data_IF_331224808468
#
_entry.id   IF_331224808468
#
_cell.length_a   1.000
_cell.length_b   1.000
_cell.length_c   1.000
_cell.angle_alpha   90.00
_cell.angle_beta   90.00
_cell.angle_gamma   90.00
#
_symmetry.space_group_name_H-M   'P 1'
#
loop_
_entity.id
_entity.type
_entity.pdbx_description
1 polymer ?
#
# COMPACT_ATOMS: atom_id res chain seq x y z
N UNK A 1 -12.09 -35.39 -22.62
CA UNK A 1 -11.38 -36.19 -22.80
C UNK A 1 -11.44 -36.68 -21.40
N UNK A 2 -11.67 -37.48 -20.40
CA UNK A 2 -12.26 -37.20 -18.79
C UNK A 2 -10.48 -37.65 -18.15
N UNK A 3 -10.43 -36.60 -17.21
CA UNK A 3 -9.33 -36.72 -15.87
C UNK A 3 -9.25 -37.99 -15.37
N UNK A 4 -9.88 -38.97 -15.40
CA UNK A 4 -9.92 -40.10 -15.08
C UNK A 4 -8.49 -41.11 -15.82
N UNK A 5 -8.74 -40.88 -17.19
CA UNK A 5 -7.57 -41.64 -17.57
C UNK A 5 -6.45 -41.10 -17.91
N UNK A 6 -6.04 -39.88 -16.69
CA UNK A 6 -4.50 -39.15 -16.62
C UNK A 6 -4.37 -39.94 -15.59
N UNK A 7 -5.18 -40.13 -14.30
CA UNK A 7 -5.16 -40.28 -12.90
C UNK A 7 -4.62 -42.18 -13.07
N UNK A 8 -5.41 -42.88 -13.80
CA UNK A 8 -5.16 -44.32 -13.97
C UNK A 8 -3.68 -44.55 -14.47
N UNK A 9 -3.07 -43.27 -15.93
CA UNK A 9 -2.35 -43.75 -16.19
C UNK A 9 -1.10 -43.39 -15.57
N UNK A 10 -0.78 -42.47 -14.29
CA UNK A 10 -0.30 -41.93 -13.27
C UNK A 10 0.01 -43.44 -12.55
N UNK A 11 -1.23 -43.95 -11.74
CA UNK A 11 -1.10 -45.13 -10.85
C UNK A 11 -0.63 -46.26 -11.52
N UNK A 12 -0.50 -46.54 -12.50
CA UNK A 12 0.62 -47.86 -13.46
C UNK A 12 1.85 -47.08 -13.33
N UNK A 13 2.41 -46.24 -13.91
CA UNK A 13 3.67 -45.83 -13.76
C UNK A 13 3.83 -45.70 -12.51
N UNK A 14 3.37 -45.19 -11.03
CA UNK A 14 4.03 -45.45 -9.78
C UNK A 14 3.82 -47.00 -9.76
N UNK A 15 3.47 -47.91 -9.93
CA UNK A 15 3.10 -49.41 -9.41
C UNK A 15 4.53 -50.11 -10.35
N UNK A 16 5.04 -49.66 -11.24
CA UNK A 16 6.48 -50.33 -12.23
C UNK A 16 7.61 -49.70 -11.19
N UNK A 17 7.68 -48.99 -10.78
CA UNK A 17 8.78 -48.70 -9.72
C UNK A 17 8.75 -48.68 -8.85
N UNK A 18 8.64 -50.07 -7.78
CA UNK A 18 8.85 -50.28 -6.71
C UNK A 18 10.53 -50.27 -5.89
N UNK A 19 11.17 -49.56 -5.56
CA UNK A 19 12.32 -49.90 -5.04
C UNK A 19 12.09 -51.06 -4.13
N UNK A 20 13.46 -52.21 -4.40
CA UNK A 20 13.72 -53.38 -3.91
C UNK A 20 13.41 -52.53 -2.29
N UNK A 21 12.60 -53.29 -1.12
CA UNK A 21 13.38 -53.35 0.52
C UNK A 21 14.46 -53.63 0.82
N UNK A 22 15.20 -52.48 1.40
CA UNK A 22 16.36 -53.30 1.49
C UNK A 22 16.90 -52.39 3.13
N UNK A 23 17.39 -53.24 4.16
CA UNK A 23 16.89 -53.33 5.82
C UNK A 23 18.06 -52.23 6.19
N UNK A 24 18.23 -51.25 6.95
CA UNK A 24 18.59 -50.11 6.93
C UNK A 24 20.62 -50.99 7.91
N UNK A 25 21.34 -50.69 7.64
CA UNK A 25 23.11 -51.10 8.53
C UNK A 25 23.31 -49.55 8.78
N UNK A 26 23.66 -49.95 10.10
CA UNK A 26 23.74 -48.69 11.13
C UNK A 26 25.50 -48.27 10.97
N UNK A 27 25.78 -46.79 10.35
CA UNK A 27 26.61 -46.16 10.84
C UNK A 27 26.68 -45.04 8.93
N UNK A 28 27.09 -43.78 10.33
CA UNK A 28 27.26 -42.46 9.11
C UNK A 28 26.57 -41.52 9.43
N UNK A 29 26.42 -41.02 10.63
CA UNK A 29 26.21 -39.71 10.90
C UNK A 29 26.88 -38.43 10.60
N UNK A 30 25.89 -37.51 9.86
CA UNK A 30 26.71 -36.27 10.27
C UNK A 30 26.52 -35.45 9.04
N UNK A 31 27.14 -35.93 8.15
CA UNK A 31 27.62 -35.05 6.65
C UNK A 31 26.53 -34.86 5.95
N UNK A 32 26.50 -36.05 5.47
CA UNK A 32 24.99 -36.42 4.65
C UNK A 32 23.72 -35.19 4.28
N UNK A 33 22.89 -35.22 5.76
CA UNK A 33 22.17 -34.36 5.97
C UNK A 33 22.31 -32.46 5.86
N UNK A 34 23.37 -32.22 6.34
CA UNK A 34 23.63 -30.50 6.09
C UNK A 34 23.90 -30.57 4.43
N UNK A 35 24.40 -31.38 3.35
CA UNK A 35 24.75 -31.78 2.01
C UNK A 35 23.50 -31.81 1.01
N UNK A 36 21.92 -32.41 2.11
CA UNK A 36 20.98 -32.41 1.74
C UNK A 36 19.88 -31.17 1.60
N UNK A 37 20.22 -30.73 2.49
CA UNK A 37 19.73 -29.51 3.22
C UNK A 37 20.21 -28.71 1.91
N UNK A 38 21.44 -28.43 1.68
CA UNK A 38 22.29 -27.30 0.63
C UNK A 38 21.67 -27.38 -0.50
N UNK A 39 21.06 -28.31 -0.98
CA UNK A 39 20.16 -28.49 -2.33
C UNK A 39 19.07 -28.91 -2.10
N UNK A 40 18.22 -27.56 -1.53
CA UNK A 40 16.59 -27.29 -1.09
C UNK A 40 16.83 -26.52 -2.53
N UNK A 41 15.63 -26.12 -2.63
CA UNK A 41 14.89 -25.70 -3.71
C UNK A 41 15.54 -24.70 -4.76
N UNK A 42 16.89 -24.19 -4.23
CA UNK A 42 17.73 -23.49 -4.86
C UNK A 42 18.58 -24.61 -5.91
N UNK A 43 18.48 -26.07 -5.81
CA UNK A 43 19.31 -26.88 -6.52
C UNK A 43 18.08 -27.64 -7.81
N UNK A 44 16.75 -27.19 -7.75
CA UNK A 44 15.99 -27.57 -8.58
C UNK A 44 15.93 -26.93 -10.13
N UNK A 45 15.89 -27.62 -11.19
CA UNK A 45 16.27 -27.10 -12.78
C UNK A 45 15.43 -26.19 -12.66
N UNK A 46 15.50 -24.85 -13.66
CA UNK A 46 14.53 -23.89 -13.39
C UNK A 46 13.07 -24.08 -14.48
N UNK A 47 13.09 -25.13 -15.45
CA UNK A 47 12.25 -25.31 -15.88
C UNK A 47 10.86 -26.06 -14.49
N UNK A 48 11.77 -26.73 -13.68
CA UNK A 48 10.87 -27.71 -12.46
C UNK A 48 10.01 -26.49 -11.60
N UNK A 49 11.09 -25.19 -11.67
CA UNK A 49 10.55 -23.87 -10.21
C UNK A 49 9.63 -23.07 -11.18
N UNK A 50 9.81 -23.10 -12.76
CA UNK A 50 8.68 -22.45 -13.55
C UNK A 50 7.25 -22.87 -13.32
N UNK A 51 7.57 -24.52 -13.76
CA UNK A 51 6.27 -24.70 -13.55
C UNK A 51 5.39 -25.41 -12.05
N UNK A 52 6.46 -25.16 -11.29
CA UNK A 52 5.85 -24.58 -10.09
C UNK A 52 5.06 -23.00 -9.78
N UNK A 53 5.77 -22.43 -10.07
CA UNK A 53 5.50 -20.86 -10.31
C UNK A 53 4.56 -20.79 -11.39
N UNK A 54 4.34 -21.34 -12.17
CA UNK A 54 2.93 -20.96 -12.91
C UNK A 54 1.39 -21.40 -12.40
N UNK A 55 1.86 -22.18 -11.22
CA UNK A 55 0.37 -22.34 -9.87
C UNK A 55 0.50 -21.03 -9.12
N UNK A 56 1.79 -20.28 -9.11
CA UNK A 56 0.98 -19.26 -7.99
C UNK A 56 0.42 -18.11 -8.95
N UNK A 57 -0.01 -17.17 -8.39
CA UNK A 57 -1.04 -15.94 -8.25
C UNK A 57 0.16 -14.52 -8.48
N UNK A 58 -0.18 -13.57 -8.91
CA UNK A 58 0.71 -12.52 -9.04
C UNK A 58 1.18 -12.16 -7.96
N UNK A 59 0.50 -12.44 -6.06
CA UNK A 59 0.76 -11.85 -5.39
C UNK A 59 2.11 -12.96 -4.62
N UNK A 60 1.61 -14.29 -4.70
CA UNK A 60 2.84 -15.39 -4.52
C UNK A 60 3.80 -15.01 -5.25
N UNK A 61 4.10 -14.98 -6.69
CA UNK A 61 4.92 -14.63 -7.57
C UNK A 61 6.13 -13.29 -6.94
N UNK A 62 4.96 -12.37 -6.89
CA UNK A 62 6.15 -11.64 -6.11
C UNK A 62 6.88 -11.52 -4.81
N UNK A 63 5.97 -12.38 -3.55
CA UNK A 63 6.19 -13.01 -2.72
C UNK A 63 8.11 -14.06 -3.05
N UNK A 64 7.44 -14.77 -3.93
CA UNK A 64 9.00 -15.64 -4.27
C UNK A 64 10.30 -15.12 -5.09
N UNK A 65 9.86 -13.73 -5.45
CA UNK A 65 10.69 -13.22 -5.92
C UNK A 65 11.65 -12.31 -4.78
N UNK A 66 11.46 -12.08 -3.67
CA UNK A 66 12.37 -11.79 -2.19
C UNK A 66 12.49 -12.80 -1.68
N UNK A 67 12.94 -14.07 -1.77
CA UNK A 67 13.32 -15.50 -1.25
C UNK A 67 14.58 -15.43 -1.81
N UNK A 68 14.91 -15.57 -2.74
CA UNK A 68 16.72 -15.56 -3.26
C UNK A 68 16.84 -15.21 -4.96
N UNK A 69 18.02 -14.89 -5.30
CA UNK A 69 18.52 -13.72 -7.04
C UNK A 69 18.04 -15.17 -7.82
N UNK A 70 17.66 -16.02 -7.54
CA UNK A 70 17.42 -17.28 -8.46
C UNK A 70 16.17 -17.32 -8.30
N UNK A 71 15.04 -16.56 -7.50
CA UNK A 71 13.91 -16.93 -7.64
C UNK A 71 13.06 -15.58 -8.23
N UNK A 72 13.75 -14.72 -7.83
CA UNK A 72 13.56 -13.32 -8.08
C UNK A 72 13.64 -13.19 -9.71
N UNK A 73 14.78 -13.62 -10.16
CA UNK A 73 14.94 -13.85 -12.10
C UNK A 73 13.53 -14.44 -12.35
N UNK A 74 13.35 -15.83 -12.12
CA UNK A 74 12.44 -17.14 -12.53
C UNK A 74 11.00 -16.38 -12.02
N UNK A 75 10.79 -15.07 -11.04
CA UNK A 75 9.63 -14.90 -10.76
C UNK A 75 9.11 -13.81 -11.47
N UNK A 76 10.65 -13.07 -12.11
CA UNK A 76 10.23 -11.85 -13.33
C UNK A 76 10.23 -12.32 -14.42
N UNK A 77 9.50 -13.71 -14.77
CA UNK A 77 9.70 -14.40 -16.13
C UNK A 77 8.62 -14.11 -16.62
N UNK A 78 9.19 -13.60 -18.18
CA UNK A 78 7.93 -12.62 -19.34
C UNK A 78 6.63 -13.98 -19.46
N UNK A 79 7.25 -15.26 -19.28
CA UNK A 79 6.06 -15.97 -19.77
C UNK A 79 5.04 -16.56 -18.17
N UNK A 80 5.48 -16.19 -17.27
CA UNK A 80 4.61 -16.46 -15.72
C UNK A 80 3.88 -14.82 -15.96
N UNK A 81 4.52 -13.72 -16.32
CA UNK A 81 3.65 -12.46 -15.96
C UNK A 81 2.68 -12.12 -17.54
N UNK A 82 3.10 -13.03 -18.84
CA UNK A 82 1.88 -12.75 -19.52
C UNK A 82 0.93 -13.69 -19.25
N UNK A 83 0.76 -14.70 -18.55
CA UNK A 83 -0.12 -15.50 -17.81
C UNK A 83 -0.89 -14.93 -17.07
N UNK A 84 0.12 -14.03 -15.80
CA UNK A 84 -1.14 -13.31 -15.08
C UNK A 84 -1.90 -11.71 -16.12
N UNK A 85 -1.30 -11.48 -16.71
CA UNK A 85 -1.55 -10.31 -17.73
C UNK A 85 -3.20 -10.45 -18.06
N UNK A 86 -2.89 -11.96 -18.94
CA UNK A 86 -4.59 -12.29 -19.83
C UNK A 86 -4.94 -12.71 -18.30
N UNK A 87 -5.10 -13.22 -17.39
CA UNK A 87 -5.93 -13.38 -16.32
C UNK A 87 -6.64 -12.06 -15.58
N UNK A 88 -5.50 -10.97 -15.36
CA UNK A 88 -6.07 -9.70 -14.99
C UNK A 88 -6.74 -8.72 -15.72
N UNK A 89 -6.25 -8.74 -17.01
CA UNK A 89 -6.53 -7.50 -17.91
C UNK A 89 -7.13 -8.04 -18.70
N UNK A 90 -7.23 -9.04 -19.70
CA UNK A 90 -7.31 -9.30 -20.93
C UNK A 90 -9.09 -9.84 -20.09
N UNK A 91 -9.10 -11.21 -19.53
CA UNK A 91 -9.96 -11.82 -18.92
C UNK A 91 -10.60 -11.41 -17.74
N UNK A 92 -10.23 -10.58 -17.49
CA UNK A 92 -10.57 -9.14 -15.93
C UNK A 92 -11.73 -8.27 -16.09
N UNK A 93 -11.93 -8.00 -17.23
CA UNK A 93 -13.07 -7.11 -17.87
C UNK A 93 -12.52 -5.73 -17.57
N UNK A 94 -10.62 -5.86 -17.34
CA UNK A 94 -10.81 -4.29 -17.46
C UNK A 94 -10.79 -4.01 -18.77
N UNK A 95 -10.43 -4.36 -19.61
CA UNK A 95 -10.24 -4.07 -21.20
C UNK A 95 -11.97 -3.38 -21.68
N UNK A 96 -12.43 -2.66 -21.39
CA UNK A 96 -13.41 -1.55 -21.39
C UNK A 96 -12.73 -0.15 -21.46
N UNK A 97 -11.00 -0.09 -20.83
CA UNK A 97 -10.91 1.58 -20.73
C UNK A 97 -9.95 1.67 -21.29
N UNK A 98 -9.10 0.74 -22.27
CA UNK A 98 -8.18 0.79 -23.08
C UNK A 98 -8.03 0.02 -24.51
N UNK A 99 -8.66 0.48 -25.56
CA UNK A 99 -8.64 -0.48 -27.00
C UNK A 99 -7.69 -0.66 -27.41
N UNK A 100 -6.15 0.05 -26.27
CA UNK A 100 -4.64 -0.04 -27.21
C UNK A 100 -3.91 -1.15 -26.61
N UNK A 101 -3.98 -2.30 -27.48
CA UNK A 101 -2.78 -3.25 -27.43
C UNK A 101 -2.19 -3.14 -26.94
N UNK A 102 -0.90 -3.34 -26.46
CA UNK A 102 0.62 -3.37 -25.86
C UNK A 102 1.18 -3.33 -27.08
N UNK A 103 2.09 -2.31 -26.90
CA UNK A 103 2.99 -2.61 -28.42
C UNK A 103 4.10 -3.79 -27.92
N UNK A 104 3.87 -5.06 -28.48
CA UNK A 104 5.22 -6.18 -28.29
C UNK A 104 6.73 -5.79 -29.04
N UNK A 105 7.54 -5.66 -28.49
CA UNK A 105 8.38 -6.16 -29.33
C UNK A 105 8.41 -7.73 -29.44
N UNK A 106 9.41 -7.94 -31.03
CA UNK A 106 9.89 -9.38 -31.45
C UNK A 106 10.23 -10.07 -30.32
N UNK A 107 9.70 -11.15 -30.13
CA UNK A 107 10.05 -12.28 -29.67
C UNK A 107 11.40 -12.50 -29.91
N UNK A 108 12.13 -12.53 -28.63
CA UNK A 108 13.72 -12.44 -28.39
C UNK A 108 14.25 -10.86 -27.73
N UNK A 109 13.83 -10.11 -27.85
CA UNK A 109 13.50 -8.23 -27.45
C UNK A 109 13.31 -7.94 -25.99
N UNK A 110 12.62 -9.03 -25.43
CA UNK A 110 11.68 -8.81 -24.36
C UNK A 110 12.38 -8.44 -23.40
N UNK A 111 12.46 -7.32 -23.04
CA UNK A 111 13.20 -7.08 -21.42
C UNK A 111 12.58 -8.00 -20.15
N UNK A 112 13.71 -8.81 -19.29
CA UNK A 112 13.09 -9.39 -18.05
C UNK A 112 12.10 -8.25 -17.45
N UNK A 113 10.87 -9.13 -16.94
CA UNK A 113 10.05 -8.66 -16.31
C UNK A 113 8.91 -7.17 -16.82
N UNK A 114 9.15 -7.39 -18.38
CA UNK A 114 8.49 -6.74 -19.50
C UNK A 114 6.98 -6.49 -19.07
N UNK A 115 6.74 -8.07 -19.11
CA UNK A 115 4.97 -8.04 -19.15
C UNK A 115 4.72 -7.74 -17.47
N UNK A 116 5.49 -7.74 -16.52
CA UNK A 116 5.31 -7.80 -14.98
C UNK A 116 5.04 -6.42 -15.09
N UNK A 117 5.72 -5.04 -15.55
CA UNK A 117 5.83 -4.29 -15.50
C UNK A 117 4.28 -3.74 -16.34
N UNK A 118 3.88 -4.19 -17.40
CA UNK A 118 2.88 -4.26 -18.54
C UNK A 118 1.24 -4.38 -17.48
N UNK A 119 1.29 -5.61 -16.81
CA UNK A 119 0.32 -5.82 -15.92
C UNK A 119 0.08 -4.86 -15.22
N UNK A 120 1.28 -4.36 -14.17
CA UNK A 120 0.92 -3.52 -13.25
C UNK A 120 0.57 -2.03 -14.07
N UNK A 121 1.34 -1.57 -14.47
CA UNK A 121 0.97 -0.59 -15.04
C UNK A 121 -1.07 0.01 -15.43
N UNK A 122 -1.07 -0.96 -16.36
CA UNK A 122 -2.65 -1.30 -16.85
C UNK A 122 -3.16 -1.51 -15.55
N UNK A 123 -3.23 -2.24 -14.63
CA UNK A 123 -4.02 -2.65 -13.71
C UNK A 123 -4.21 -1.09 -12.66
N UNK A 124 -2.97 -0.32 -12.39
CA UNK A 124 -2.87 0.75 -11.77
C UNK A 124 -3.63 2.31 -12.75
N UNK A 125 -3.64 1.78 -13.88
CA UNK A 125 -3.97 2.74 -15.12
C UNK A 125 -5.91 2.88 -14.91
N UNK A 126 -6.34 1.20 -15.03
CA UNK A 126 -7.66 1.39 -15.02
C UNK A 126 -8.54 1.56 -13.58
N UNK A 127 -7.52 1.22 -12.14
CA UNK A 127 -8.13 1.59 -11.18
C UNK A 127 -7.83 3.14 -11.14
N UNK A 128 -6.94 3.71 -11.07
CA UNK A 128 -7.07 5.02 -11.09
C UNK A 128 -8.00 5.96 -12.08
N UNK A 129 -8.76 5.50 -13.66
CA UNK A 129 -9.56 5.57 -14.34
C UNK A 129 -10.96 5.55 -13.77
N UNK A 130 -10.93 5.06 -12.37
CA UNK A 130 -12.62 4.89 -11.32
C UNK A 130 -12.53 6.04 -10.87
N UNK A 131 -11.43 6.68 -10.33
CA UNK A 131 -12.02 8.36 -9.23
C UNK A 131 -12.57 9.24 -10.15
N UNK A 132 -12.54 9.47 -11.17
CA UNK A 132 -13.11 10.73 -11.97
C UNK A 132 -14.73 10.04 -11.72
N UNK A 133 -15.36 8.72 -12.29
CA UNK A 133 -16.49 8.54 -12.13
C UNK A 133 -16.81 8.60 -10.55
N UNK A 134 -15.66 8.49 -9.44
CA UNK A 134 -16.84 7.90 -7.78
C UNK A 134 -16.96 9.28 -7.76
N UNK A 135 -15.76 10.80 -8.16
CA UNK A 135 -15.88 11.86 -7.93
C UNK A 135 -16.90 12.59 -8.63
N UNK A 136 -17.61 12.34 -9.39
CA UNK A 136 -18.75 12.82 -10.62
C UNK A 136 -19.61 14.11 -9.87
N UNK A 137 -20.32 13.11 -9.08
CA UNK A 137 -21.02 13.57 -8.28
C UNK A 137 -20.92 14.50 -6.54
N UNK A 138 -21.25 15.98 -6.48
CA UNK A 138 -20.86 16.93 -5.81
C UNK A 138 -22.04 17.45 -4.81
N UNK A 139 -22.09 17.06 -3.74
CA UNK A 139 -23.63 17.84 -2.63
C UNK A 139 -23.42 19.33 -3.19
N UNK A 140 -24.45 19.75 -3.43
CA UNK A 140 -25.02 21.22 -3.74
C UNK A 140 -24.49 22.33 -2.44
N UNK A 141 -24.45 22.01 -1.50
CA UNK A 141 -24.41 22.95 0.02
C UNK A 141 -23.11 23.11 -0.07
N UNK A 142 -22.01 21.68 -0.36
CA UNK A 142 -20.35 21.69 0.45
C UNK A 142 -19.89 21.79 -0.44
N UNK A 143 -20.07 21.15 -1.51
CA UNK A 143 -18.83 21.06 -3.13
C UNK A 143 -18.28 19.65 -2.58
N UNK A 144 -18.46 18.64 -1.89
CA UNK A 144 -17.93 17.50 -1.22
C UNK A 144 -18.44 16.44 -2.23
N UNK A 145 -17.06 15.34 -2.42
CA UNK A 145 -17.93 13.98 -3.27
C UNK A 145 -18.86 13.19 -2.66
N UNK A 146 -20.19 13.30 -2.87
CA UNK A 146 -21.29 12.23 -2.55
C UNK A 146 -20.69 10.69 -1.85
N UNK A 147 -20.34 10.39 -2.90
CA UNK A 147 -19.51 9.14 -3.12
C UNK A 147 -18.54 8.60 -2.15
N UNK A 148 -18.11 9.53 -1.46
CA UNK A 148 -16.25 9.37 -1.02
C UNK A 148 -16.00 8.28 -0.31
N UNK A 149 -16.94 7.86 0.51
CA UNK A 149 -16.71 6.19 1.44
C UNK A 149 -16.58 5.44 0.70
N UNK A 150 -18.33 5.72 0.04
CA UNK A 150 -17.99 4.49 -1.42
C UNK A 150 -16.69 4.15 -1.79
N UNK A 151 -16.54 4.98 -2.60
CA UNK A 151 -15.04 4.95 -3.28
C UNK A 151 -13.60 4.62 -3.06
N UNK A 152 -13.66 4.74 -1.37
CA UNK A 152 -12.75 4.35 -0.42
C UNK A 152 -12.94 2.89 -0.19
N UNK A 153 -13.68 2.17 0.19
CA UNK A 153 -14.30 1.15 -0.17
C UNK A 153 -13.94 0.12 -1.18
N UNK A 154 -14.81 0.86 -2.47
CA UNK A 154 -14.75 0.19 -3.86
C UNK A 154 -13.20 -0.02 -3.99
N UNK A 155 -12.56 0.99 -3.82
CA UNK A 155 -11.16 1.13 -4.42
C UNK A 155 -10.22 0.15 -3.69
N UNK A 156 -10.46 0.22 -2.29
CA UNK A 156 -10.03 -0.90 -1.44
C UNK A 156 -8.83 0.05 -0.49
N UNK A 157 -8.61 1.42 -0.65
CA UNK A 157 -7.74 2.10 -0.23
C UNK A 157 -7.80 2.29 1.61
N UNK A 158 -6.79 2.18 1.93
CA UNK A 158 -6.32 1.75 3.35
C UNK A 158 -5.37 2.68 3.65
N UNK A 159 -5.37 3.52 4.96
CA UNK A 159 -4.34 4.35 5.43
C UNK A 159 -2.83 4.24 6.38
N UNK A 160 -1.81 4.12 6.35
CA UNK A 160 -1.09 3.62 7.09
C UNK A 160 0.22 4.78 7.43
N UNK A 161 0.41 5.01 8.90
CA UNK A 161 1.84 5.95 9.72
C UNK A 161 2.95 5.15 9.33
N UNK A 162 3.86 5.58 8.42
CA UNK A 162 5.44 5.57 8.93
C UNK A 162 5.97 6.37 9.54
N UNK A 163 6.49 5.64 10.76
CA UNK A 163 7.52 6.03 11.64
C UNK A 163 8.76 6.15 11.34
N UNK A 164 9.75 7.60 11.05
CA UNK A 164 10.86 6.76 10.83
C UNK A 164 11.62 7.42 11.61
N UNK A 165 12.91 6.43 12.01
CA UNK A 165 14.06 6.96 12.71
C UNK A 165 15.08 7.97 12.24
N UNK A 166 15.55 8.72 12.95
CA UNK A 166 16.36 9.71 12.76
C UNK A 166 17.15 10.12 11.28
N UNK A 167 17.98 8.48 11.03
CA UNK A 167 18.69 8.35 9.94
C UNK A 167 18.24 8.39 8.71
N UNK A 168 16.98 7.97 8.48
CA UNK A 168 15.98 7.37 7.85
C UNK A 168 16.07 6.24 7.45
N UNK A 169 16.93 5.31 8.14
CA UNK A 169 17.29 3.57 8.12
C UNK A 169 16.47 2.93 8.53
N UNK A 170 15.40 3.27 9.57
CA UNK A 170 14.33 2.37 9.71
C UNK A 170 13.07 2.49 10.34
N UNK A 171 11.72 2.06 8.97
CA UNK A 171 10.30 2.40 8.54
C UNK A 171 9.72 1.76 9.83
N UNK A 172 9.09 2.10 10.35
CA UNK A 172 7.73 1.02 11.23
C UNK A 172 6.39 1.93 10.42
N UNK A 173 6.33 0.86 9.95
CA UNK A 173 4.62 0.96 9.40
C UNK A 173 3.29 0.95 10.23
N UNK A 174 2.79 1.02 10.54
CA UNK A 174 1.25 0.94 11.05
C UNK A 174 0.05 1.15 10.36
N UNK A 175 -0.74 0.30 10.07
CA UNK A 175 -2.26 0.08 9.58
C UNK A 175 -3.05 1.45 10.35
N UNK A 176 -3.93 1.81 9.76
CA UNK A 176 -4.84 2.87 10.69
C UNK A 176 -5.62 1.73 11.55
N UNK A 177 -5.80 1.87 12.70
CA UNK A 177 -6.89 1.47 13.51
C UNK A 177 -8.22 1.91 13.32
N UNK A 178 -8.55 2.88 13.07
CA UNK A 178 -10.25 3.58 12.94
C UNK A 178 -9.58 5.04 11.81
N UNK A 179 -10.86 4.68 11.11
CA UNK A 179 -11.00 6.09 10.11
C UNK A 179 -12.28 6.52 10.58
N UNK A 180 -12.65 7.54 10.91
CA UNK A 180 -14.25 8.12 11.36
C UNK A 180 -13.86 8.79 9.91
N UNK A 181 -15.36 8.70 9.18
CA UNK A 181 -15.81 9.71 8.19
C UNK A 181 -16.59 10.86 9.07
N UNK A 182 -16.41 12.07 8.26
CA UNK A 182 -17.30 13.29 8.40
C UNK A 182 -17.50 14.05 7.38
N UNK A 183 -18.26 15.16 6.90
CA UNK A 183 -18.73 15.79 6.35
C UNK A 183 -17.20 16.27 5.43
N UNK A 184 -16.42 16.77 6.54
CA UNK A 184 -15.42 17.64 5.09
C UNK A 184 -14.06 16.77 5.94
N UNK A 185 -13.40 15.72 6.55
CA UNK A 185 -12.58 15.05 6.38
C UNK A 185 -12.92 13.64 7.11
N UNK A 186 -11.66 13.01 6.79
CA UNK A 186 -11.37 11.68 7.87
C UNK A 186 -10.69 12.28 8.82
N UNK A 187 -11.17 11.29 10.10
CA UNK A 187 -10.29 11.48 11.42
C UNK A 187 -9.76 9.83 11.38
N UNK A 188 -8.30 9.56 11.14
CA UNK A 188 -7.37 8.51 11.34
C UNK A 188 -6.79 8.61 12.40
N UNK A 189 -6.92 7.19 12.96
CA UNK A 189 -6.36 6.87 14.31
C UNK A 189 -5.04 6.08 14.29
N UNK A 190 -4.39 5.87 15.24
CA UNK A 190 -3.30 4.64 15.24
C UNK A 190 -2.96 4.83 16.81
N UNK A 191 -2.94 3.76 16.99
CA UNK A 191 -2.65 3.36 18.60
C UNK A 191 -2.36 1.98 18.43
N UNK A 192 -1.13 1.67 18.59
CA UNK A 192 -0.45 0.41 19.30
C UNK A 192 0.63 0.94 20.73
N UNK A 193 1.06 -0.63 20.84
CA UNK A 193 1.83 -0.45 21.83
C UNK A 193 3.52 -0.90 21.45
N UNK A 194 3.64 -1.42 20.18
CA UNK A 194 4.84 -1.39 19.67
C UNK A 194 5.10 -0.21 18.75
N UNK A 195 4.90 0.70 18.97
CA UNK A 195 5.37 1.92 18.78
C UNK A 195 7.05 2.13 19.13
N UNK A 196 7.66 3.01 17.90
CA UNK A 196 9.43 3.24 18.49
C UNK A 196 9.20 3.95 19.47
N UNK A 197 10.07 4.24 20.16
CA UNK A 197 10.28 5.41 21.21
C UNK A 197 10.67 6.97 20.57
N UNK A 198 9.14 7.62 20.83
CA UNK A 198 9.39 8.81 20.55
C UNK A 198 10.16 9.58 20.33
N UNK A 199 11.60 9.29 21.04
CA UNK A 199 12.82 10.09 20.74
C UNK A 199 13.86 9.75 19.44
N UNK A 200 13.53 8.61 19.13
CA UNK A 200 14.24 8.38 17.74
C UNK A 200 13.59 8.51 17.08
N UNK A 201 12.07 8.80 16.38
CA UNK A 201 11.69 9.43 15.63
C UNK A 201 11.46 10.62 14.89
N UNK A 202 11.79 10.80 13.81
CA UNK A 202 12.39 11.81 13.10
C UNK A 202 11.01 12.61 12.16
N UNK A 203 10.48 11.69 11.33
CA UNK A 203 9.74 11.73 10.38
C UNK A 203 8.41 11.10 10.74
N UNK A 204 7.21 11.66 10.75
CA UNK A 204 5.94 10.46 10.74
C UNK A 204 5.09 11.16 8.91
N UNK A 205 5.15 9.96 8.06
CA UNK A 205 4.62 9.90 6.84
C UNK A 205 3.61 9.26 7.08
N UNK A 206 2.22 9.86 6.16
CA UNK A 206 1.18 9.48 5.55
C UNK A 206 1.00 9.03 4.43
N UNK A 207 0.58 7.60 4.51
CA UNK A 207 0.40 6.64 3.22
C UNK A 207 -1.04 6.47 3.10
N UNK A 208 -1.45 6.56 1.37
CA UNK A 208 -2.29 5.59 1.11
C UNK A 208 -2.05 4.77 0.78
N UNK A 209 -2.81 3.45 1.11
CA UNK A 209 -2.12 1.75 0.87
C UNK A 209 -3.42 1.90 -0.26
N UNK A 210 -3.37 1.14 -1.97
CA UNK A 210 -4.16 0.42 -2.35
C UNK A 210 -3.78 -0.33 -2.97
N UNK A 211 -4.58 -1.13 -3.22
CA UNK A 211 -5.07 -2.92 -4.36
C UNK A 211 -4.19 -2.49 -5.57
N UNK A 212 -3.18 -3.23 -5.71
CA UNK A 212 -3.23 -3.37 -7.38
C UNK A 212 -3.83 -4.36 -8.61
N UNK A 213 -4.52 -5.60 -7.85
CA UNK A 213 -4.52 -6.33 -7.97
C UNK A 213 -6.18 -6.78 -7.41
N UNK A 214 -7.40 -6.95 -8.79
CA UNK A 214 -9.00 -6.67 -8.49
C UNK A 214 -9.75 -8.52 -8.56
N UNK A 215 -10.45 -8.77 -7.91
CA UNK A 215 -11.20 -10.04 -8.27
C UNK A 215 -12.36 -9.80 -9.56
N UNK A 216 -12.77 -10.46 -9.91
CA UNK A 216 -13.99 -10.19 -11.07
C UNK A 216 -14.70 -9.32 -10.48
N UNK A 217 -14.96 -9.93 -8.92
CA UNK A 217 -16.11 -9.26 -8.53
C UNK A 217 -15.71 -7.75 -8.58
N UNK A 218 -14.80 -7.39 -8.59
CA UNK A 218 -14.09 -5.72 -8.94
C UNK A 218 -14.03 -5.18 -7.49
N UNK A 219 -13.55 -5.73 -6.87
CA UNK A 219 -13.25 -6.15 -5.36
C UNK A 219 -11.62 -6.69 -4.97
N UNK A 220 -10.32 -5.64 -3.86
CA UNK A 220 -10.00 -5.90 -3.94
C UNK A 220 -9.27 -7.64 -3.70
N UNK A 221 -8.23 -8.30 -4.16
CA UNK A 221 -7.63 -9.53 -4.01
C UNK A 221 -7.02 -9.29 -2.26
N UNK A 222 -7.77 -10.16 -1.56
CA UNK A 222 -7.22 -10.05 0.08
C UNK A 222 -5.76 -10.46 0.11
N UNK A 223 -4.32 -9.61 0.75
CA UNK A 223 -3.52 -10.18 1.09
C UNK A 223 -2.66 -9.51 -0.26
N UNK A 224 -3.44 -9.43 -1.34
CA UNK A 224 -2.46 -8.81 -2.29
C UNK A 224 -1.51 -7.76 -2.41
N UNK A 225 -1.11 -8.25 -2.96
CA UNK A 225 -0.20 -6.72 -3.88
C UNK A 225 -0.46 -4.96 -3.47
N UNK A 226 0.34 -4.52 -3.38
CA UNK A 226 -0.23 -2.86 -3.02
C UNK A 226 0.67 -1.48 -3.31
N UNK A 227 0.39 -0.76 -3.75
CA UNK A 227 0.80 0.42 -4.28
C UNK A 227 0.96 1.40 -2.76
N UNK A 228 2.01 2.33 -2.44
CA UNK A 228 2.11 2.82 -1.54
C UNK A 228 2.11 4.46 -2.22
N UNK A 229 1.55 5.04 -1.68
CA UNK A 229 1.22 6.73 -1.82
C UNK A 229 1.40 7.82 -0.92
N UNK A 230 2.57 8.22 -1.17
CA UNK A 230 3.13 9.03 0.53
C UNK A 230 1.89 10.94 0.17
N UNK A 231 1.20 10.70 0.90
CA UNK A 231 0.13 11.64 1.02
C UNK A 231 0.87 13.01 1.73
N UNK A 232 1.52 12.77 2.04
CA UNK A 232 2.05 13.53 3.70
C UNK A 232 3.60 13.38 4.59
N UNK A 233 4.72 14.19 4.87
CA UNK A 233 5.17 14.35 5.63
C UNK A 233 5.56 15.03 6.51
N UNK A 234 5.62 14.55 7.83
CA UNK A 234 5.75 15.58 8.99
C UNK A 234 7.44 15.80 9.68
N UNK A 235 8.13 16.49 10.18
CA UNK A 235 8.70 16.24 10.89
C UNK A 235 8.63 16.08 12.36
N UNK A 236 8.66 15.49 13.02
CA UNK A 236 9.05 15.58 14.72
C UNK A 236 10.12 15.50 15.25
N UNK A 237 10.39 16.67 16.29
CA UNK A 237 11.42 16.82 16.82
C UNK A 237 11.00 16.98 18.67
N UNK A 238 11.40 15.70 19.13
CA UNK A 238 10.97 15.69 20.38
C UNK A 238 11.52 16.35 21.50
N UNK A 239 12.58 16.80 20.94
CA UNK A 239 13.38 17.87 22.10
C UNK A 239 12.36 19.51 22.30
N UNK A 240 11.39 19.95 20.85
CA UNK A 240 10.83 20.83 20.85
C UNK A 240 9.32 20.32 21.35
N UNK A 241 9.20 19.08 21.33
CA UNK A 241 7.31 18.51 21.76
C UNK A 241 7.73 18.65 23.22
N UNK A 242 9.12 18.50 24.30
CA UNK A 242 9.05 17.77 25.37
C UNK A 242 8.93 19.10 25.94
N UNK A 243 9.55 20.57 25.73
CA UNK A 243 10.02 21.57 26.82
C UNK A 243 8.49 22.59 26.15
N UNK A 244 7.76 22.21 25.03
CA UNK A 244 6.41 22.85 24.74
C UNK A 244 5.26 21.92 25.84
N UNK A 245 4.67 23.26 25.97
CA UNK A 245 3.06 22.85 26.97
C UNK A 245 2.38 22.27 26.23
N UNK A 246 1.61 21.56 26.68
CA UNK A 246 0.62 20.21 26.02
C UNK A 246 -0.76 21.12 25.32
N UNK A 247 -0.72 20.78 24.38
CA UNK A 247 -2.12 21.53 24.18
C UNK A 247 -3.58 20.88 24.69
N UNK A 248 -3.21 19.82 24.35
CA UNK A 248 -4.93 19.48 25.64
C UNK A 248 -4.41 18.01 26.42
N UNK A 249 -4.12 18.28 27.67
CA UNK A 249 -3.70 17.07 28.61
C UNK A 249 -4.79 16.41 29.26
N UNK A 250 -5.03 15.43 29.80
CA UNK A 250 -5.92 14.49 30.88
C UNK A 250 -5.08 13.57 32.23
N UNK A 251 -5.71 12.75 32.86
CA UNK A 251 -4.99 12.10 33.80
C UNK A 251 -4.00 11.23 33.29
N UNK A 252 -3.72 10.78 31.97
CA UNK A 252 -2.98 9.57 31.34
C UNK A 252 -2.11 10.56 30.44
N UNK A 253 -2.53 10.84 29.40
CA UNK A 253 -1.58 11.85 28.36
C UNK A 253 -1.73 13.19 28.10
N UNK A 254 -0.08 13.44 27.11
CA UNK A 254 -0.46 15.00 27.31
C UNK A 254 -0.52 14.89 25.54
N UNK A 255 -1.43 15.63 24.95
CA UNK A 255 -1.55 15.80 23.52
C UNK A 255 -0.92 17.12 22.86
N UNK A 256 -0.70 17.13 21.65
CA UNK A 256 0.39 18.29 21.17
C UNK A 256 -0.43 18.20 19.56
N UNK A 257 -0.75 19.42 18.95
CA UNK A 257 -1.28 19.32 17.92
C UNK A 257 0.09 19.82 16.88
N UNK A 258 0.35 19.26 16.37
CA UNK A 258 1.29 19.39 14.88
C UNK A 258 0.48 19.86 13.74
N UNK A 259 1.43 20.23 12.96
CA UNK A 259 0.91 20.97 11.29
C UNK A 259 0.15 19.83 10.55
N UNK A 260 -0.66 20.54 10.02
CA UNK A 260 -1.30 19.84 8.75
C UNK A 260 -2.17 18.83 8.96
N UNK A 261 -3.05 18.97 10.45
CA UNK A 261 -4.05 17.84 10.71
C UNK A 261 -3.33 17.00 12.03
N UNK A 262 -2.28 16.79 12.08
CA UNK A 262 -1.43 15.92 12.84
C UNK A 262 -1.66 15.95 14.36
N UNK A 263 -2.27 15.09 15.13
CA UNK A 263 -1.60 15.48 16.56
C UNK A 263 -1.52 14.25 17.27
N UNK A 264 -0.21 14.45 17.98
CA UNK A 264 0.61 13.40 18.92
C UNK A 264 0.24 13.47 20.20
N UNK A 265 -0.12 12.49 20.84
CA UNK A 265 -0.77 11.67 22.52
C UNK A 265 0.77 11.31 23.25
N UNK A 266 1.02 11.40 23.96
CA UNK A 266 2.34 10.96 24.69
C UNK A 266 1.78 10.52 26.08
N UNK A 267 2.31 9.68 26.51
CA UNK A 267 2.05 8.81 27.99
C UNK A 267 2.42 10.02 28.91
N UNK A 268 2.38 10.09 30.06
CA UNK A 268 2.85 11.22 30.75
C UNK A 268 3.80 10.37 31.71
N UNK A 269 3.81 9.15 31.95
CA UNK A 269 4.48 8.05 32.32
C UNK A 269 5.13 7.68 31.23
N UNK A 270 6.26 7.88 31.42
CA UNK A 270 7.43 7.54 30.49
C UNK A 270 7.81 8.12 29.08
N UNK A 271 6.49 8.90 28.45
CA UNK A 271 7.00 9.94 27.55
C UNK A 271 6.74 9.49 26.27
N UNK A 272 6.27 7.55 26.77
CA UNK A 272 6.46 7.49 25.13
C UNK A 272 4.88 7.60 24.00
N UNK A 273 5.08 7.18 22.85
CA UNK A 273 4.20 7.42 22.19
C UNK A 273 3.04 7.08 22.11
N UNK A 274 1.59 7.45 22.96
CA UNK A 274 0.36 6.90 23.62
C UNK A 274 -0.45 6.36 21.65
N UNK A 275 -0.91 7.71 21.33
CA UNK A 275 -1.53 7.32 19.69
C UNK A 275 -1.44 8.36 18.69
N UNK A 276 -1.69 8.32 17.96
CA UNK A 276 -1.53 9.24 16.89
C UNK A 276 -2.59 9.43 16.33
N UNK A 277 -3.10 10.84 15.90
CA UNK A 277 -4.24 10.93 15.08
C UNK A 277 -3.33 11.75 13.67
N UNK A 278 -4.47 11.67 12.39
CA UNK A 278 -4.45 12.69 11.16
C UNK A 278 -5.77 12.75 10.89
N UNK A 279 -6.19 14.30 11.29
CA UNK A 279 -7.33 14.74 10.20
C UNK A 279 -7.32 15.15 8.94
N UNK A 280 -7.55 14.11 7.93
CA UNK A 280 -7.28 14.62 6.54
C UNK A 280 -8.66 15.39 5.85
N UNK A 281 -8.87 16.04 5.43
CA UNK A 281 -9.58 17.02 4.25
C UNK A 281 -9.77 15.83 3.53
N UNK A 282 -11.37 16.00 2.78
CA UNK A 282 -11.88 15.04 1.99
C UNK A 282 -11.87 15.50 0.38
N UNK A 283 -11.03 16.85 0.70
CA UNK A 283 -10.91 17.24 -0.94
C UNK A 283 -9.57 16.68 -1.63
N UNK A 284 -10.14 15.85 -2.68
CA UNK A 284 -8.95 15.33 -3.29
C UNK A 284 -8.20 14.05 -2.30
N UNK A 285 -9.61 13.64 -1.68
CA UNK A 285 -8.82 12.41 -0.62
C UNK A 285 -8.33 10.93 -1.16
N UNK A 286 -9.04 10.77 -2.15
CA UNK A 286 -9.20 9.80 -2.82
C UNK A 286 -7.34 9.89 -4.15
N UNK A 287 -7.79 10.83 -4.84
CA UNK A 287 -6.68 11.17 -5.63
C UNK A 287 -5.46 11.15 -4.64
N UNK A 288 -5.34 11.70 -3.73
CA UNK A 288 -3.93 11.98 -2.73
C UNK A 288 -3.87 10.67 -2.23
N UNK A 289 -4.94 9.98 -2.10
CA UNK A 289 -4.58 8.26 -1.34
C UNK A 289 -4.12 7.46 -2.31
N UNK A 290 -4.00 7.92 -3.60
CA UNK A 290 -4.06 6.97 -4.73
C UNK A 290 -2.55 7.49 -5.75
N UNK A 291 -2.45 9.07 -5.50
CA UNK A 291 -1.44 9.42 -6.81
C UNK A 291 -0.06 9.75 -5.66
N UNK A 292 -0.22 9.73 -4.71
CA UNK A 292 0.38 10.66 -3.47
C UNK A 292 -0.19 12.64 -4.11
N UNK A 293 0.79 13.01 -2.87
CA UNK A 293 0.77 14.25 -2.65
C UNK A 293 1.81 14.87 -4.12
N UNK A 294 0.98 15.62 -4.71
CA UNK A 294 1.95 16.42 -5.86
C UNK A 294 1.96 17.73 -4.81
N UNK A 295 2.78 18.10 -3.64
CA UNK A 295 3.10 19.06 -2.61
C UNK A 295 2.22 19.58 -2.61
N UNK A 296 1.35 19.70 -1.24
CA UNK A 296 0.83 20.90 -1.08
C UNK A 296 -0.17 21.79 -1.65
N UNK A 297 -1.52 21.63 -0.70
CA UNK A 297 -2.67 22.81 -1.07
C UNK A 297 -3.24 22.98 -0.22
N UNK A 298 -3.85 23.22 0.88
CA UNK A 298 -4.77 24.63 1.71
C UNK A 298 -4.31 24.61 2.68
N UNK A 299 -3.17 26.04 3.27
CA UNK A 299 -3.60 26.85 4.40
C UNK A 299 -5.02 27.73 4.38
N UNK A 300 -6.16 27.04 5.63
CA UNK A 300 -7.21 27.64 5.43
C UNK A 300 -6.67 29.04 5.92
N UNK A 301 -6.87 30.65 5.07
CA UNK A 301 -6.38 31.54 5.03
C UNK A 301 -8.21 31.82 6.38
N UNK A 302 -7.79 32.17 7.45
CA UNK A 302 -8.89 32.71 8.12
C UNK A 302 -8.80 34.52 7.71
N UNK A 303 -10.36 34.76 7.47
CA UNK A 303 -10.98 35.68 6.57
C UNK A 303 -10.37 36.89 7.50
N UNK A 304 -9.19 37.85 7.59
CA UNK A 304 -9.27 38.85 8.36
C UNK A 304 -10.83 39.33 8.44
N UNK A 305 -11.25 39.41 9.98
CA UNK A 305 -12.42 40.20 10.57
C UNK A 305 -12.52 41.48 9.61
N UNK A 306 -13.94 42.16 8.97
CA UNK A 306 -13.86 42.98 8.45
C UNK A 306 -14.24 43.48 9.94
N UNK A 307 -13.40 44.78 9.77
CA UNK A 307 -13.79 45.64 11.23
C UNK A 307 -14.67 46.76 10.47
N UNK A 308 -15.79 46.46 11.14
CA UNK A 308 -16.71 47.47 11.15
C UNK A 308 -16.34 48.29 12.28
N UNK A 309 -16.23 49.63 12.00
CA UNK A 309 -16.36 50.50 12.79
C UNK A 309 -16.54 52.26 11.85
N UNK A 310 -18.11 52.55 12.32
CA UNK A 310 -18.25 53.41 11.85
C UNK A 310 -18.13 54.42 12.93
N UNK A 311 -17.10 55.56 12.61
CA UNK A 311 -17.71 56.73 12.95
C UNK A 311 -16.85 57.80 12.77
N UNK A 312 -17.64 58.78 12.35
CA UNK A 312 -17.54 60.61 12.48
C UNK A 312 -16.34 60.98 12.69
N UNK A 313 -15.60 62.21 11.64
CA UNK A 313 -15.30 63.42 11.82
C UNK A 313 -15.49 64.43 10.89
N UNK A 314 -16.33 65.14 10.92
CA UNK A 314 -16.49 66.30 9.60
C UNK A 314 -15.03 66.97 9.59
N UNK A 315 -14.83 67.69 8.33
CA UNK A 315 -14.32 68.95 7.87
C UNK A 315 -12.80 68.40 7.46
N UNK A 316 -12.82 68.87 6.30
CA UNK A 316 -12.09 70.18 5.60
C UNK A 316 -12.59 70.27 4.19
N UNK A 317 -12.71 71.97 4.06
CA UNK A 317 -13.13 72.39 2.56
C UNK A 317 -11.51 72.25 2.14
N UNK A 318 -11.50 72.44 1.06
CA UNK A 318 -10.52 73.62 0.16
C UNK A 318 -10.91 72.80 -1.43
N UNK A 319 -11.44 74.16 -2.26
CA UNK A 319 -11.52 74.50 -3.29
C UNK A 319 -10.18 73.87 -4.51
N UNK A 320 -10.96 73.75 -5.65
CA UNK A 320 -10.79 74.01 -6.81
C UNK A 320 -11.98 73.57 -7.47
#
# INVERSE_FOLDING_TARGET
>A
MSTQQHVDKLSSYLKSHKLSDGTPDKSGSSTSRKQLLSRGASGMPDEILLRVFSFLNAGALLLAATVCKKWYSLAHDNYLWRLQYRIHVELGGLDKLEKKAPHVPPEGDLAPGYWQKQAISRLVAARNNRIPKILKSRDCGTCMPVHLQQGVTALGVKWFVCLVEGNNIKEHNFPANDAIYSKFSYSLRWYDLSFPPIRSIRYIRLYGVTPVFYGRDGLPIKNGPRTRSLMQTIELSWSKLRDRTPDVQDSLVNVYFMEEGFFVAVWKDGGELAFINCAVHNHHLLQRSVLGSSTTCFPHLVPSHLKDDISRDPGNVTTC
#
